data_IF_461040872447
#
_entry.id   IF_461040872447
#
_cell.length_a   1.000
_cell.length_b   1.000
_cell.length_c   1.000
_cell.angle_alpha   90.00
_cell.angle_beta   90.00
_cell.angle_gamma   90.00
#
_symmetry.space_group_name_H-M   'P 1'
#
loop_
_entity.id
_entity.type
_entity.pdbx_description
1 polymer ?
#
# COMPACT_ATOMS: atom_id res chain seq x y z
N UNK A 1 -17.30 -20.10 8.89
CA UNK A 1 -16.56 -18.65 8.41
C UNK A 1 -16.61 -17.09 8.23
N UNK A 2 -18.10 -17.12 8.30
CA UNK A 2 -18.75 -15.74 8.78
C UNK A 2 -18.77 -14.97 9.94
N UNK A 3 -18.83 -16.26 11.18
CA UNK A 3 -17.70 -15.29 12.94
C UNK A 3 -16.58 -14.64 12.67
N UNK A 4 -15.85 -15.23 11.66
CA UNK A 4 -14.50 -14.77 11.40
C UNK A 4 -14.35 -13.70 10.65
N UNK A 5 -15.20 -13.41 10.10
CA UNK A 5 -15.26 -12.77 8.92
C UNK A 5 -15.89 -10.89 9.75
N UNK A 6 -16.66 -11.34 11.09
CA UNK A 6 -17.68 -10.33 11.67
C UNK A 6 -16.61 -9.94 12.79
N UNK A 7 -15.44 -11.02 13.40
CA UNK A 7 -14.03 -11.01 14.09
C UNK A 7 -13.15 -9.81 13.45
N UNK A 8 -12.90 -10.41 12.45
CA UNK A 8 -12.03 -9.35 11.71
C UNK A 8 -12.20 -8.15 11.44
N UNK A 9 -13.58 -7.95 11.18
CA UNK A 9 -14.21 -6.38 10.91
C UNK A 9 -14.43 -5.87 11.90
N UNK A 10 -15.01 -6.35 13.82
CA UNK A 10 -14.96 -5.44 14.33
C UNK A 10 -13.49 -5.26 15.05
N UNK A 11 -12.53 -5.94 14.61
CA UNK A 11 -11.07 -5.97 15.04
C UNK A 11 -10.52 -4.63 14.64
N UNK A 12 -11.11 -4.29 12.98
CA UNK A 12 -10.63 -3.53 12.24
C UNK A 12 -11.05 -2.32 12.58
N UNK A 13 -12.36 -2.20 12.98
CA UNK A 13 -12.93 -0.87 13.42
C UNK A 13 -12.83 -0.42 14.79
N UNK A 14 -12.42 -1.04 15.80
CA UNK A 14 -12.22 -1.25 16.75
C UNK A 14 -10.20 -0.97 16.88
N UNK A 15 -9.45 -0.81 15.85
CA UNK A 15 -8.12 -0.34 15.67
C UNK A 15 -8.00 0.98 15.41
N UNK A 16 -9.04 1.31 14.16
CA UNK A 16 -9.30 2.90 13.96
C UNK A 16 -9.93 3.98 14.88
N UNK A 17 -10.88 3.72 15.96
CA UNK A 17 -11.35 4.50 16.83
C UNK A 17 -10.06 5.06 17.82
N UNK A 18 -8.84 4.72 18.22
CA UNK A 18 -8.17 5.61 18.89
C UNK A 18 -7.51 6.70 18.16
N UNK A 19 -6.83 6.20 17.21
CA UNK A 19 -6.58 7.55 16.48
C UNK A 19 -6.93 8.77 15.72
N UNK A 20 -8.92 7.60 15.23
CA UNK A 20 -9.47 8.85 14.90
C UNK A 20 -9.81 9.46 16.43
N UNK A 21 -10.34 9.14 17.01
CA UNK A 21 -10.28 10.03 18.47
C UNK A 21 -9.42 11.34 18.69
N UNK A 22 -8.57 11.06 19.09
CA UNK A 22 -7.45 11.76 18.80
C UNK A 22 -6.61 12.87 18.18
N UNK A 23 -7.11 12.89 16.40
CA UNK A 23 -7.18 13.31 15.55
C UNK A 23 -8.78 13.84 15.31
N UNK A 24 -9.44 13.85 15.73
CA UNK A 24 -10.56 14.19 16.18
C UNK A 24 -10.84 15.76 17.59
N UNK A 25 -10.15 15.46 18.24
CA UNK A 25 -9.76 16.23 19.65
C UNK A 25 -8.91 17.00 19.20
N UNK A 26 -7.87 16.71 17.95
CA UNK A 26 -6.52 17.81 17.63
C UNK A 26 -7.50 19.22 17.36
N UNK A 27 -8.68 18.24 16.09
CA UNK A 27 -9.12 18.57 15.12
C UNK A 27 -9.95 20.24 15.60
N UNK A 28 -10.57 19.99 16.72
CA UNK A 28 -11.23 20.63 17.95
C UNK A 28 -10.58 21.68 18.76
N UNK A 29 -9.36 21.63 18.99
CA UNK A 29 -8.39 22.15 19.51
C UNK A 29 -7.87 21.53 20.87
N UNK A 30 -8.09 20.76 21.07
CA UNK A 30 -7.77 19.84 21.74
C UNK A 30 -6.10 19.03 21.95
N UNK A 31 -5.15 19.16 23.54
CA UNK A 31 -4.19 19.04 22.66
C UNK A 31 -3.79 17.46 23.22
N UNK A 32 -4.44 16.77 23.47
CA UNK A 32 -4.54 15.26 24.20
C UNK A 32 -3.31 14.48 23.52
N UNK A 33 -1.79 14.34 24.63
CA UNK A 33 -1.10 13.63 23.74
C UNK A 33 0.02 14.48 23.36
N UNK A 34 -0.14 15.42 23.95
CA UNK A 34 0.64 17.00 22.76
C UNK A 34 1.64 17.16 23.65
N UNK A 35 2.99 17.14 23.96
CA UNK A 35 3.64 17.85 25.27
C UNK A 35 3.54 19.29 25.19
N UNK A 36 3.89 20.11 26.53
CA UNK A 36 4.14 21.40 26.39
C UNK A 36 5.52 21.81 25.61
N UNK A 37 4.74 22.84 24.79
CA UNK A 37 6.33 23.15 24.06
C UNK A 37 6.48 22.37 22.52
N UNK A 38 5.81 21.29 22.32
CA UNK A 38 5.84 20.76 20.77
C UNK A 38 5.22 21.53 20.28
N UNK A 39 6.07 21.65 18.83
CA UNK A 39 5.39 22.54 17.92
C UNK A 39 4.41 22.01 16.94
N UNK A 40 3.52 21.24 17.12
CA UNK A 40 2.54 20.54 17.04
C UNK A 40 1.01 22.04 17.27
N UNK A 41 1.62 22.34 18.72
CA UNK A 41 0.70 23.24 19.13
C UNK A 41 0.66 24.65 18.02
N UNK A 42 1.62 25.01 17.56
CA UNK A 42 1.70 26.13 16.97
C UNK A 42 1.69 25.92 15.15
N UNK A 43 0.75 24.46 15.01
CA UNK A 43 1.10 24.33 13.48
C UNK A 43 -0.11 24.34 12.25
N UNK A 44 -0.70 25.15 12.53
CA UNK A 44 -1.77 26.27 11.76
C UNK A 44 -2.71 25.48 10.74
N UNK A 45 -3.30 26.37 9.78
CA UNK A 45 -3.87 25.67 8.52
C UNK A 45 -3.33 24.59 7.84
N UNK A 46 -2.27 23.92 7.98
CA UNK A 46 -1.66 23.29 7.39
C UNK A 46 -1.77 21.70 7.87
N UNK A 47 -1.59 22.03 9.37
CA UNK A 47 -1.59 20.84 10.00
C UNK A 47 -2.96 20.30 10.45
N UNK A 48 -3.89 21.27 10.44
CA UNK A 48 -5.81 21.06 10.43
C UNK A 48 -5.98 20.50 9.09
N UNK A 49 -5.45 20.58 8.04
CA UNK A 49 -5.81 20.09 6.54
C UNK A 49 -5.43 18.55 6.52
N UNK A 50 -3.74 18.54 7.11
CA UNK A 50 -3.29 17.19 6.99
C UNK A 50 -4.21 15.99 8.37
N UNK A 51 -4.71 16.94 9.50
CA UNK A 51 -5.34 15.67 10.40
C UNK A 51 -6.36 15.32 9.43
N UNK A 52 -6.84 16.59 9.43
CA UNK A 52 -8.66 16.11 8.60
C UNK A 52 -8.25 15.03 7.39
N UNK A 53 -7.36 15.52 6.60
CA UNK A 53 -6.89 14.46 5.72
C UNK A 53 -6.98 12.72 6.48
N UNK A 54 -5.96 12.74 7.30
CA UNK A 54 -5.81 11.68 8.11
C UNK A 54 -7.21 10.94 8.35
N UNK A 55 -8.33 11.12 9.11
CA UNK A 55 -9.58 11.56 9.48
C UNK A 55 -10.40 10.92 8.29
N UNK A 56 -10.58 11.63 6.86
CA UNK A 56 -10.99 11.21 5.84
C UNK A 56 -10.47 9.22 5.54
N UNK A 57 -9.18 9.48 5.67
CA UNK A 57 -8.42 8.01 4.91
C UNK A 57 -9.19 6.85 6.38
N UNK A 58 -9.11 7.14 7.76
CA UNK A 58 -9.50 6.33 8.41
C UNK A 58 -10.77 5.91 8.24
N UNK A 59 -11.57 7.12 8.74
CA UNK A 59 -12.96 7.04 7.76
C UNK A 59 -13.33 5.78 6.53
N UNK A 60 -12.47 6.05 5.84
CA UNK A 60 -12.35 5.29 4.58
C UNK A 60 -11.60 3.67 5.08
N UNK A 61 -11.17 3.63 5.80
CA UNK A 61 -10.90 2.20 5.85
C UNK A 61 -12.01 1.76 6.80
N UNK A 62 -13.15 1.94 7.69
CA UNK A 62 -13.95 1.78 7.98
C UNK A 62 -15.33 1.46 6.95
N UNK A 63 -15.09 2.28 6.37
CA UNK A 63 -16.26 1.87 4.93
C UNK A 63 -15.75 0.77 4.21
N UNK A 64 -14.63 0.33 3.64
CA UNK A 64 -14.02 -0.51 3.23
C UNK A 64 -13.86 -1.84 3.76
N UNK A 65 -13.90 -1.81 5.52
CA UNK A 65 -14.32 -2.90 5.82
C UNK A 65 -15.54 -3.52 5.99
N UNK A 66 -16.58 -2.61 5.60
CA UNK A 66 -18.08 -2.67 5.79
C UNK A 66 -18.13 -2.90 3.91
N UNK A 67 -17.48 -2.79 3.16
CA UNK A 67 -17.85 -3.33 2.00
C UNK A 67 -17.09 -4.66 1.62
N UNK A 68 -15.96 -4.72 2.32
CA UNK A 68 -15.55 -6.07 1.97
C UNK A 68 -16.39 -7.01 2.82
N UNK A 69 -17.20 -6.72 3.62
CA UNK A 69 -18.11 -7.96 4.63
C UNK A 69 -18.93 -8.09 4.75
N UNK A 70 -20.25 -7.02 3.84
CA UNK A 70 -21.70 -6.47 3.62
C UNK A 70 -22.00 -7.23 2.47
N UNK A 71 -22.93 -7.57 1.68
CA UNK A 71 -23.61 -7.87 0.71
C UNK A 71 -23.38 -6.83 -0.66
N UNK A 72 -23.54 -5.64 0.08
CA UNK A 72 -23.66 -4.67 -0.99
C UNK A 72 -22.20 -4.14 -1.66
N UNK A 73 -21.13 -4.38 -0.88
CA UNK A 73 -19.82 -4.38 -1.31
C UNK A 73 -19.59 -5.20 -2.68
N UNK A 74 -20.31 -6.56 -2.99
CA UNK A 74 -20.27 -7.19 -3.63
C UNK A 74 -20.60 -6.25 -4.99
N UNK A 75 -21.80 -6.02 -4.85
CA UNK A 75 -22.02 -4.99 -6.11
C UNK A 75 -21.43 -4.01 -6.56
N UNK A 76 -20.03 -3.33 -5.79
CA UNK A 76 -19.67 -2.44 -6.38
C UNK A 76 -18.94 -2.78 -7.38
N UNK A 77 -18.50 -1.82 -8.65
CA UNK A 77 -17.44 -2.29 -9.67
C UNK A 77 -16.41 -2.13 -9.18
N UNK A 78 -15.19 -3.39 -9.48
CA UNK A 78 -14.08 -3.82 -8.96
C UNK A 78 -13.49 -2.39 -9.19
N UNK A 79 -13.06 -1.66 -9.84
CA UNK A 79 -12.50 -0.10 -9.93
C UNK A 79 -12.51 0.41 -8.75
N UNK A 80 -13.76 0.75 -8.11
CA UNK A 80 -14.34 1.70 -6.58
C UNK A 80 -13.97 1.52 -5.78
N UNK A 81 -13.39 -0.15 -6.13
CA UNK A 81 -12.64 -0.91 -4.72
C UNK A 81 -11.79 -1.23 -4.33
N UNK A 82 -11.13 -1.28 -5.59
CA UNK A 82 -9.25 -1.20 -5.99
C UNK A 82 -8.85 -0.51 -5.88
N UNK A 83 -8.71 1.00 -5.95
CA UNK A 83 -8.17 1.93 -6.14
C UNK A 83 -7.82 2.39 -4.35
N UNK A 84 -8.97 3.03 -3.45
CA UNK A 84 -9.08 2.17 -2.35
C UNK A 84 -8.14 1.96 -1.19
N UNK A 85 -8.35 0.70 -1.61
CA UNK A 85 -7.96 -0.79 -0.98
C UNK A 85 -6.06 -0.53 -1.65
N UNK A 86 -5.94 -0.41 -2.50
CA UNK A 86 -4.80 -0.07 -3.63
C UNK A 86 -3.77 0.90 -2.30
N UNK A 87 -4.61 1.87 -2.32
CA UNK A 87 -3.99 3.54 -1.54
C UNK A 87 -3.63 2.94 0.30
N UNK A 88 -4.52 2.16 0.59
CA UNK A 88 -5.01 1.83 1.90
C UNK A 88 -3.69 0.56 1.94
N UNK A 89 -2.99 -0.50 1.55
CA UNK A 89 -2.70 -1.41 1.03
C UNK A 89 -1.01 -0.47 0.98
N UNK A 90 -0.75 0.75 0.69
CA UNK A 90 0.40 1.08 -0.34
C UNK A 90 0.96 2.31 1.36
N UNK A 91 -0.01 2.87 2.07
CA UNK A 91 0.08 3.50 3.09
C UNK A 91 0.43 2.47 4.19
N UNK A 92 -0.36 1.51 4.76
CA UNK A 92 -0.30 0.30 5.77
C UNK A 92 0.68 -0.18 5.40
N UNK A 93 1.57 -0.55 4.24
CA UNK A 93 2.47 -1.38 4.35
C UNK A 93 3.56 -1.21 4.40
N UNK A 94 4.51 -0.33 4.33
CA UNK A 94 5.87 -0.19 5.52
C UNK A 94 5.42 -0.58 6.85
N UNK A 95 4.02 0.08 7.13
CA UNK A 95 3.99 0.51 8.91
C UNK A 95 4.06 -0.83 9.16
N UNK A 96 2.84 -2.07 8.66
CA UNK A 96 2.51 -3.28 9.13
C UNK A 96 3.98 -4.71 8.64
N UNK A 97 4.84 -4.09 7.94
CA UNK A 97 6.53 -4.89 7.67
C UNK A 97 7.25 -3.82 8.89
N UNK A 98 7.87 -2.82 8.75
CA UNK A 98 9.28 -2.09 9.17
C UNK A 98 8.73 -1.74 10.86
N UNK A 99 7.50 -1.60 11.39
CA UNK A 99 6.94 -1.32 12.68
C UNK A 99 7.34 -2.45 13.74
N UNK A 100 6.63 -3.96 13.38
CA UNK A 100 6.59 -5.12 13.31
C UNK A 100 8.39 -5.56 13.58
N UNK A 101 8.93 -5.49 12.96
CA UNK A 101 10.37 -5.98 12.73
C UNK A 101 11.08 -4.93 14.34
N UNK A 102 11.06 -3.52 13.88
CA UNK A 102 11.84 -2.08 14.78
C UNK A 102 11.32 -2.78 16.24
N UNK A 103 9.94 -3.42 16.41
CA UNK A 103 9.74 -3.46 17.88
C UNK A 103 10.35 -4.73 18.38
N UNK A 104 10.44 -5.64 17.60
CA UNK A 104 10.82 -7.05 17.62
C UNK A 104 12.36 -7.38 17.92
N UNK A 105 12.94 -6.21 16.92
CA UNK A 105 14.14 -5.84 17.14
C UNK A 105 15.11 -5.54 18.80
N UNK A 106 14.01 -3.83 18.58
CA UNK A 106 14.74 -3.54 20.15
C UNK A 106 14.06 -4.61 21.87
N UNK A 107 13.09 -5.30 21.48
CA UNK A 107 12.84 -6.61 22.48
C UNK A 107 13.48 -6.99 22.60
N UNK A 108 14.58 -7.21 21.23
CA UNK A 108 15.67 -8.57 21.43
C UNK A 108 16.89 -8.13 21.79
N UNK A 109 17.69 -6.70 21.27
CA UNK A 109 18.49 -6.05 21.70
C UNK A 109 18.61 -5.64 23.57
N UNK A 110 17.40 -5.55 23.83
CA UNK A 110 17.36 -4.69 25.05
C UNK A 110 17.41 -3.46 24.89
N UNK A 111 16.57 -2.89 23.70
CA UNK A 111 17.21 -1.21 23.70
C UNK A 111 15.50 -0.93 23.75
N UNK A 112 15.10 -0.12 24.46
CA UNK A 112 14.25 0.42 25.02
C UNK A 112 13.53 1.77 23.91
N UNK A 113 14.28 1.53 22.94
CA UNK A 113 13.90 2.35 21.31
C UNK A 113 12.79 1.98 20.94
N UNK A 114 11.39 2.46 21.07
CA UNK A 114 10.38 2.29 20.20
C UNK A 114 10.43 3.49 19.43
N UNK A 115 9.64 3.49 18.18
CA UNK A 115 9.83 4.22 17.42
C UNK A 115 9.12 5.74 17.25
N UNK A 116 8.92 6.22 18.83
CA UNK A 116 8.64 7.29 19.64
C UNK A 116 10.10 7.62 19.66
N UNK A 117 10.60 8.99 19.25
CA UNK A 117 11.33 9.64 19.34
C UNK A 117 12.12 10.26 20.60
N UNK A 118 13.32 9.88 20.30
CA UNK A 118 14.31 10.33 21.81
C UNK A 118 13.46 11.33 22.51
N UNK A 119 14.15 11.19 24.06
CA UNK A 119 13.59 11.82 25.25
C UNK A 119 14.01 13.34 25.22
N UNK A 120 14.29 13.98 24.34
CA UNK A 120 14.77 15.24 24.43
C UNK A 120 13.71 16.40 24.01
N UNK A 121 14.38 17.78 24.26
CA UNK A 121 13.32 19.13 24.06
C UNK A 121 12.49 19.63 23.31
N UNK A 122 12.67 18.01 21.66
CA UNK A 122 11.88 18.87 20.55
C UNK A 122 10.61 18.06 20.79
N UNK A 123 10.40 16.62 21.58
CA UNK A 123 9.34 15.43 21.52
C UNK A 123 7.97 16.55 20.48
N UNK A 124 7.48 15.85 19.86
CA UNK A 124 6.32 16.37 19.32
C UNK A 124 5.13 15.53 19.45
N UNK A 125 5.19 14.23 20.03
CA UNK A 125 3.92 13.73 20.71
C UNK A 125 4.12 12.96 21.65
N UNK A 126 3.60 12.30 22.75
CA UNK A 126 4.17 11.75 23.87
C UNK A 126 4.05 10.15 23.88
N UNK A 127 4.99 9.50 24.19
CA UNK A 127 5.40 8.28 23.59
C UNK A 127 4.29 7.19 23.78
N UNK A 128 3.52 7.14 24.40
CA UNK A 128 1.94 6.33 24.54
C UNK A 128 1.53 6.33 22.67
N UNK A 129 1.28 7.49 22.35
CA UNK A 129 0.50 7.76 21.18
C UNK A 129 0.98 7.27 20.48
N UNK A 130 2.65 7.23 19.79
CA UNK A 130 3.22 6.71 19.02
C UNK A 130 3.21 5.29 18.67
N UNK A 131 2.97 4.38 20.11
CA UNK A 131 2.35 3.32 20.17
C UNK A 131 1.40 2.64 20.17
N UNK A 132 0.34 3.39 20.71
CA UNK A 132 -1.11 3.07 20.31
C UNK A 132 -1.26 3.62 18.49
N UNK A 133 -1.13 4.63 18.14
CA UNK A 133 -1.05 5.47 17.24
C UNK A 133 -0.42 3.59 15.88
N UNK A 134 0.51 3.16 16.42
CA UNK A 134 1.23 2.27 15.16
C UNK A 134 0.78 0.77 15.33
N UNK A 135 0.48 0.42 16.88
CA UNK A 135 0.04 -0.52 16.96
C UNK A 135 -1.35 -0.66 16.43
N UNK A 136 -2.22 0.50 16.46
CA UNK A 136 -3.61 0.28 15.59
C UNK A 136 -3.50 0.29 13.76
N UNK A 137 -2.74 1.05 13.44
CA UNK A 137 -2.38 1.22 12.34
C UNK A 137 -1.82 -0.83 12.04
N UNK A 138 -0.76 -1.24 12.16
CA UNK A 138 -0.09 -2.72 12.44
C UNK A 138 -1.60 -3.93 12.31
N UNK A 139 -2.96 -3.76 13.34
CA UNK A 139 -3.80 -4.11 13.57
C UNK A 139 -5.19 -3.81 12.26
N UNK A 140 -5.14 -2.46 11.70
CA UNK A 140 -5.88 -2.14 10.49
C UNK A 140 -5.00 -2.96 9.42
N UNK A 141 -3.88 -3.08 9.29
CA UNK A 141 -3.23 -3.09 8.34
C UNK A 141 -3.70 -5.32 7.80
N UNK A 142 -2.84 -5.80 9.08
CA UNK A 142 -3.52 -7.08 9.01
C UNK A 142 -4.85 -7.60 8.56
N UNK A 143 -5.89 -6.81 9.54
CA UNK A 143 -6.92 -7.03 9.49
C UNK A 143 -7.95 -6.78 7.84
N UNK A 144 -7.59 -5.75 7.38
CA UNK A 144 -8.21 -5.24 6.23
C UNK A 144 -7.19 -6.26 5.16
N UNK A 145 -6.65 -6.41 5.60
CA UNK A 145 -5.66 -7.51 4.05
C UNK A 145 -6.05 -8.54 4.36
N UNK A 146 -6.40 -9.18 5.45
CA UNK A 146 -7.05 -10.53 5.82
C UNK A 146 -8.15 -10.53 5.09
N UNK A 147 -9.17 -9.04 5.37
CA UNK A 147 -10.53 -9.85 4.77
C UNK A 147 -10.52 -9.06 2.87
N UNK A 148 -9.77 -8.49 2.72
CA UNK A 148 -9.26 -7.98 1.14
C UNK A 148 -9.21 -9.21 0.77
N UNK A 149 -8.22 -10.15 0.95
CA UNK A 149 -8.08 -11.51 0.96
C UNK A 149 -8.96 -12.56 0.61
N UNK A 150 -9.81 -12.60 1.38
CA UNK A 150 -11.15 -13.30 1.53
C UNK A 150 -11.94 -12.77 0.42
N UNK A 151 -11.88 -11.44 0.39
CA UNK A 151 -13.06 -11.02 -0.75
C UNK A 151 -12.18 -11.44 -1.70
N UNK A 152 -11.15 -11.12 -2.63
CA UNK A 152 -10.48 -10.92 -3.69
C UNK A 152 -10.82 -13.02 -3.79
N UNK A 153 -10.17 -13.72 -3.28
CA UNK A 153 -10.44 -15.27 -3.40
C UNK A 153 -11.95 -15.75 -3.34
N UNK A 154 -12.54 -15.02 -2.72
CA UNK A 154 -14.30 -15.63 -3.73
C UNK A 154 -14.41 -14.68 -4.54
N UNK A 155 -13.75 -13.88 -5.08
CA UNK A 155 -14.82 -12.80 -6.43
C UNK A 155 -13.73 -13.33 -7.73
N UNK A 156 -12.53 -13.59 -7.42
CA UNK A 156 -11.71 -13.80 -7.84
C UNK A 156 -10.83 -15.29 -8.10
N UNK A 157 -11.14 -16.38 -7.00
CA UNK A 157 -10.32 -17.12 -6.81
C UNK A 157 -9.73 -17.83 -8.29
N UNK A 158 -10.66 -18.11 -8.96
CA UNK A 158 -9.88 -19.20 -10.29
C UNK A 158 -8.96 -18.39 -11.22
N UNK A 159 -9.14 -17.05 -11.65
CA UNK A 159 -8.21 -16.33 -11.96
C UNK A 159 -6.60 -16.22 -11.18
N UNK A 160 -7.13 -15.69 -9.82
CA UNK A 160 -5.68 -16.01 -9.04
C UNK A 160 -4.66 -17.30 -8.77
N UNK A 161 -5.23 -18.43 -9.02
CA UNK A 161 -4.97 -19.54 -9.08
C UNK A 161 -4.56 -20.29 -10.24
N UNK A 162 -4.65 -19.12 -11.44
CA UNK A 162 -4.17 -19.47 -13.29
C UNK A 162 -2.76 -19.64 -12.96
N UNK A 163 -2.22 -20.31 -14.03
CA UNK A 163 -0.65 -20.38 -14.61
C UNK A 163 -0.25 -18.69 -14.68
N UNK A 164 0.70 -17.95 -14.56
CA UNK A 164 1.40 -17.37 -14.61
C UNK A 164 1.48 -16.78 -16.24
N UNK A 165 1.56 -17.88 -16.80
CA UNK A 165 1.92 -17.43 -18.11
C UNK A 165 0.83 -19.25 -18.63
N UNK A 166 0.15 -19.08 -19.78
CA UNK A 166 -1.01 -19.58 -20.15
C UNK A 166 -0.20 -20.62 -21.18
N UNK A 167 0.73 -20.04 -22.12
CA UNK A 167 1.92 -21.30 -22.39
C UNK A 167 0.90 -21.34 -24.08
N UNK A 168 -0.10 -19.92 -23.90
CA UNK A 168 -0.46 -19.72 -25.75
C UNK A 168 0.20 -18.69 -26.30
N UNK A 169 0.49 -19.33 -27.25
CA UNK A 169 1.17 -18.39 -28.74
C UNK A 169 0.24 -16.38 -28.34
N UNK A 170 0.49 -16.09 -27.62
CA UNK A 170 0.02 -14.94 -27.62
C UNK A 170 1.54 -14.24 -28.45
N UNK A 171 0.60 -13.62 -29.68
CA UNK A 171 1.13 -13.22 -30.75
C UNK A 171 2.61 -12.08 -29.58
N UNK A 172 3.69 -12.52 -29.97
CA UNK A 172 4.83 -11.87 -29.73
C UNK A 172 5.11 -10.44 -29.48
N UNK A 173 4.46 -9.83 -29.52
CA UNK A 173 4.39 -8.58 -29.30
C UNK A 173 3.21 -8.10 -28.33
N UNK A 174 4.65 -8.20 -27.53
CA UNK A 174 4.27 -6.98 -25.82
C UNK A 174 4.53 -5.44 -26.35
N UNK A 175 3.33 -5.21 -26.69
CA UNK A 175 3.61 -3.47 -27.42
C UNK A 175 4.98 -3.10 -26.89
N UNK A 176 5.18 -1.74 -27.48
CA UNK A 176 6.69 -1.45 -27.58
C UNK A 176 6.60 -0.74 -26.03
N UNK A 177 5.33 -0.15 -25.88
CA UNK A 177 5.18 0.91 -24.69
C UNK A 177 5.47 0.28 -23.44
N UNK A 178 4.63 -1.07 -23.31
CA UNK A 178 5.30 -2.17 -22.02
C UNK A 178 6.59 -2.12 -21.87
N UNK A 179 7.50 -2.15 -22.36
CA UNK A 179 9.27 -2.59 -23.00
C UNK A 179 9.70 -0.98 -22.51
N UNK A 180 9.51 0.19 -22.89
CA UNK A 180 9.66 1.96 -22.62
C UNK A 180 9.24 1.86 -21.25
N UNK A 181 7.95 1.16 -20.92
CA UNK A 181 7.60 2.06 -20.05
C UNK A 181 8.47 1.24 -18.87
N UNK A 182 8.70 -0.16 -19.03
CA UNK A 182 9.54 -0.76 -18.07
C UNK A 182 10.54 -0.20 -17.58
N UNK A 183 11.23 -0.36 -18.91
CA UNK A 183 12.67 0.76 -18.90
C UNK A 183 12.64 2.07 -18.07
N UNK A 184 11.23 2.84 -18.37
CA UNK A 184 11.08 4.02 -17.27
C UNK A 184 11.30 3.78 -16.28
N UNK A 185 10.37 3.01 -15.67
CA UNK A 185 10.75 2.29 -14.40
C UNK A 185 11.72 2.21 -13.56
N UNK A 186 12.20 1.57 -13.93
CA UNK A 186 13.49 1.04 -14.16
C UNK A 186 14.50 2.58 -13.83
N UNK A 187 14.54 2.93 -14.68
CA UNK A 187 15.37 4.28 -15.03
C UNK A 187 15.30 5.45 -13.43
N UNK A 188 13.38 5.63 -13.58
CA UNK A 188 13.28 6.62 -12.40
C UNK A 188 13.51 6.00 -10.81
N UNK A 189 13.70 4.30 -11.16
CA UNK A 189 13.67 3.83 -9.74
C UNK A 189 15.18 4.16 -8.76
N UNK A 190 16.27 4.43 -9.64
CA UNK A 190 17.49 4.65 -9.49
C UNK A 190 17.90 5.34 -8.30
N UNK A 191 17.05 6.98 -8.60
CA UNK A 191 17.59 8.24 -7.26
C UNK A 191 16.37 7.83 -6.25
N UNK A 192 15.84 6.76 -6.45
CA UNK A 192 14.57 5.79 -5.19
C UNK A 192 15.62 5.16 -4.65
N UNK A 193 16.23 3.95 -5.38
CA UNK A 193 17.02 2.99 -4.62
C UNK A 193 18.57 3.29 -4.10
N UNK A 194 18.69 4.62 -4.80
CA UNK A 194 20.11 5.45 -3.98
C UNK A 194 19.70 5.78 -3.00
N UNK A 195 18.95 6.94 -2.43
CA UNK A 195 18.21 7.63 -1.52
C UNK A 195 18.54 6.66 -0.73
N UNK A 196 17.82 5.29 -0.40
CA UNK A 196 17.08 4.27 0.19
C UNK A 196 18.30 3.41 0.94
N UNK A 197 19.36 3.51 -0.04
CA UNK A 197 20.33 2.30 0.31
C UNK A 197 21.43 3.62 0.94
N UNK A 198 21.61 4.61 0.68
CA UNK A 198 22.15 5.87 1.70
C UNK A 198 22.15 6.24 2.79
N UNK A 199 20.68 6.53 3.17
CA UNK A 199 20.02 6.65 4.77
C UNK A 199 20.50 5.49 5.37
N UNK A 200 20.24 3.81 4.43
CA UNK A 200 20.20 2.41 5.19
C UNK A 200 22.14 2.38 5.50
N UNK A 201 22.89 3.49 4.64
CA UNK A 201 24.06 2.85 5.18
C UNK A 201 24.38 3.54 6.59
N UNK A 202 23.88 5.19 6.76
CA UNK A 202 24.32 5.96 7.79
C UNK A 202 23.06 6.47 8.64
N UNK A 203 22.23 5.66 8.66
CA UNK A 203 21.20 5.69 9.41
C UNK A 203 20.87 5.15 10.38
N UNK A 204 20.46 5.55 11.85
CA UNK A 204 19.82 4.13 12.93
C UNK A 204 19.73 2.66 12.20
N UNK A 205 19.70 2.04 13.32
CA UNK A 205 18.92 0.70 13.01
C UNK A 205 17.36 0.80 12.64
N UNK A 206 16.72 1.60 13.40
CA UNK A 206 15.15 1.95 12.59
C UNK A 206 14.78 2.53 11.31
N UNK A 207 15.83 3.26 11.10
CA UNK A 207 16.12 4.10 9.46
C UNK A 207 16.62 2.47 9.00
N UNK A 208 17.90 1.53 9.50
CA UNK A 208 17.42 0.55 8.37
C UNK A 208 16.97 0.04 7.95
N UNK A 209 15.99 -0.70 9.00
CA UNK A 209 14.62 -1.23 8.71
C UNK A 209 13.40 -0.81 7.78
N UNK A 210 13.50 0.80 7.64
CA UNK A 210 12.45 1.55 7.16
C UNK A 210 12.88 1.05 5.78
N UNK A 211 14.40 1.56 5.70
CA UNK A 211 15.15 1.54 4.23
C UNK A 211 15.22 0.60 3.41
N UNK A 212 15.65 -0.08 4.52
CA UNK A 212 15.48 -2.07 3.28
C UNK A 212 14.35 -2.34 3.34
N UNK A 213 12.88 -2.16 3.74
CA UNK A 213 12.22 -2.21 3.94
C UNK A 213 11.37 -2.02 2.04
N UNK A 214 11.67 -0.75 2.17
CA UNK A 214 11.27 0.29 1.04
C UNK A 214 12.23 -0.22 0.10
N UNK A 215 13.35 -0.83 -0.06
CA UNK A 215 14.11 -1.47 -1.11
C UNK A 215 13.21 -2.80 -1.37
N UNK A 216 13.32 -3.51 -1.00
CA UNK A 216 12.72 -4.25 -0.98
C UNK A 216 10.97 -4.43 -1.87
N UNK A 217 10.26 -3.03 -1.38
CA UNK A 217 9.08 -2.67 -2.12
C UNK A 217 9.73 -2.69 -3.68
N UNK A 218 10.62 -1.76 -3.87
CA UNK A 218 10.98 -1.53 -5.19
C UNK A 218 11.75 -2.71 -5.90
N UNK A 219 12.25 -3.52 -5.59
CA UNK A 219 13.02 -4.83 -6.14
C UNK A 219 11.56 -5.97 -6.25
N UNK A 220 10.88 -6.31 -4.82
CA UNK A 220 9.40 -6.71 -5.57
C UNK A 220 8.59 -6.49 -6.82
N UNK A 221 8.28 -5.35 -6.43
CA UNK A 221 7.40 -4.77 -7.74
C UNK A 221 7.96 -4.60 -8.82
N UNK A 222 8.99 -4.05 -9.22
CA UNK A 222 9.73 -4.12 -10.31
C UNK A 222 9.76 -5.51 -11.30
N UNK A 223 10.56 -6.49 -9.98
CA UNK A 223 10.01 -8.03 -10.50
C UNK A 223 9.29 -8.54 -11.13
N UNK A 224 8.07 -8.56 -10.49
CA UNK A 224 6.63 -8.66 -10.32
C UNK A 224 5.89 -7.90 -11.72
N UNK A 225 6.28 -6.79 -11.96
CA UNK A 225 5.47 -6.51 -13.42
C UNK A 225 6.80 -6.90 -14.33
N UNK A 226 7.74 -6.54 -13.98
CA UNK A 226 9.07 -8.02 -15.58
C UNK A 226 8.39 -9.16 -15.74
N UNK A 227 8.33 -10.12 -14.94
CA UNK A 227 7.27 -11.04 -15.07
C UNK A 227 5.88 -11.23 -14.92
N UNK A 228 4.97 -9.85 -15.02
CA UNK A 228 3.86 -9.86 -15.81
C UNK A 228 3.92 -10.00 -16.84
N UNK A 229 4.97 -9.14 -17.56
CA UNK A 229 5.04 -8.43 -18.67
C UNK A 229 5.65 -9.12 -19.72
N UNK A 230 6.91 -10.22 -19.45
CA UNK A 230 7.38 -11.38 -20.13
C UNK A 230 6.08 -12.16 -20.54
N UNK A 231 5.99 -12.22 -22.02
CA UNK A 231 5.25 -12.98 -23.22
C UNK A 231 6.49 -13.54 -23.89
N UNK A 232 7.11 -13.56 -24.15
CA UNK A 232 8.62 -14.02 -25.22
C UNK A 232 8.91 -14.83 -24.46
N UNK A 233 8.55 -16.29 -24.90
CA UNK A 233 9.56 -17.60 -24.44
C UNK A 233 8.77 -18.90 -23.91
N UNK A 234 7.92 -18.55 -23.62
CA UNK A 234 7.73 -19.35 -22.81
C UNK A 234 6.41 -20.59 -23.81
N UNK A 235 6.91 -21.59 -24.51
CA UNK A 235 5.71 -22.62 -25.07
C UNK A 235 5.24 -23.25 -24.05
N UNK A 236 5.96 -23.32 -22.85
CA UNK A 236 5.17 -23.91 -22.22
C UNK A 236 4.53 -22.76 -20.67
N UNK A 237 3.16 -23.65 -20.82
CA UNK A 237 2.48 -23.05 -19.45
C UNK A 237 3.42 -22.92 -18.17
N UNK A 238 3.33 -21.37 -17.13
CA UNK A 238 4.28 -21.39 -16.15
C UNK A 238 3.27 -22.08 -15.22
N UNK A 239 4.50 -23.48 -14.64
CA UNK A 239 4.21 -24.14 -13.13
C UNK A 239 3.62 -22.89 -12.05
N UNK A 240 4.02 -21.82 -11.72
CA UNK A 240 3.55 -20.82 -11.31
C UNK A 240 2.47 -20.06 -11.38
N UNK A 241 1.74 -19.55 -9.94
CA UNK A 241 0.29 -19.20 -10.28
C UNK A 241 0.63 -18.15 -10.23
N UNK A 242 -0.44 -17.14 -10.62
CA UNK A 242 -0.11 -15.45 -11.19
C UNK A 242 -0.46 -15.09 -10.02
N UNK A 243 -1.17 -15.48 -8.54
CA UNK A 243 -1.38 -14.68 -7.31
C UNK A 243 0.06 -13.86 -6.42
N UNK A 244 1.24 -15.03 -6.64
CA UNK A 244 2.39 -13.95 -5.71
C UNK A 244 3.14 -12.64 -6.75
N UNK A 245 2.84 -13.13 -7.74
CA UNK A 245 3.41 -12.22 -8.77
C UNK A 245 2.23 -11.08 -8.65
N UNK A 246 1.45 -11.17 -8.93
CA UNK A 246 -0.25 -9.93 -8.91
C UNK A 246 -0.25 -9.17 -7.08
N UNK A 247 -0.06 -10.31 -6.02
CA UNK A 247 0.26 -9.37 -4.73
C UNK A 247 1.42 -8.65 -4.64
N UNK A 248 3.03 -8.91 -4.90
CA UNK A 248 4.36 -8.24 -5.25
C UNK A 248 4.23 -7.08 -6.29
N UNK A 249 3.18 -7.16 -7.13
CA UNK A 249 3.09 -6.10 -8.20
C UNK A 249 1.81 -5.02 -7.61
N UNK A 250 0.89 -5.43 -6.88
CA UNK A 250 -0.05 -4.43 -6.31
C UNK A 250 0.36 -3.83 -5.19
N UNK A 251 0.99 -4.42 -4.07
CA UNK A 251 1.82 -4.09 -2.82
C UNK A 251 2.90 -3.41 -2.98
N UNK A 252 3.81 -3.44 -4.25
CA UNK A 252 5.09 -2.54 -4.28
C UNK A 252 4.96 -1.44 -4.79
N UNK A 253 4.11 -1.58 -5.90
CA UNK A 253 3.17 -0.36 -6.70
C UNK A 253 2.64 0.27 -5.65
N UNK A 254 1.80 0.02 -4.98
CA UNK A 254 0.78 0.87 -3.52
C UNK A 254 1.56 1.63 -2.85
N UNK A 255 2.68 0.66 -2.28
CA UNK A 255 3.80 1.07 -1.12
C UNK A 255 4.64 2.30 -1.62
N UNK A 256 5.01 2.43 -3.06
CA UNK A 256 5.90 3.67 -3.51
C UNK A 256 5.07 4.51 -3.90
N UNK A 257 3.95 4.19 -4.73
CA UNK A 257 3.12 5.76 -4.99
C UNK A 257 2.61 6.56 -4.15
N UNK A 258 2.01 5.56 -3.16
CA UNK A 258 1.16 6.09 -2.17
C UNK A 258 2.10 6.69 -0.85
N UNK A 259 2.94 5.79 -0.31
CA UNK A 259 4.01 6.23 0.63
C UNK A 259 4.41 7.48 0.28
N UNK A 260 5.21 7.43 -1.01
CA UNK A 260 6.41 8.17 -1.38
C UNK A 260 4.74 9.71 -1.61
N UNK A 261 4.17 9.89 -2.25
CA UNK A 261 2.74 10.71 -2.48
C UNK A 261 2.71 11.39 -1.14
N UNK A 262 2.88 10.55 -0.58
CA UNK A 262 2.45 11.08 1.11
C UNK A 262 3.42 12.13 2.01
N UNK A 263 4.74 11.97 1.28
CA UNK A 263 5.72 12.42 2.13
C UNK A 263 6.20 13.37 0.98
N UNK A 264 6.30 13.19 -0.47
CA UNK A 264 6.31 14.39 -1.27
C UNK A 264 4.99 15.54 -0.96
N UNK A 265 3.85 15.33 -0.64
CA UNK A 265 2.66 16.19 0.02
C UNK A 265 3.14 16.70 1.61
N UNK A 266 3.69 16.22 2.73
CA UNK A 266 4.15 16.37 3.41
C UNK A 266 5.14 17.75 2.93
N UNK A 267 6.34 17.50 2.60
CA UNK A 267 7.54 17.91 1.80
C UNK A 267 7.31 19.35 1.45
N UNK A 268 5.74 19.33 0.25
CA UNK A 268 5.47 20.52 -0.75
C UNK A 268 4.72 21.31 0.38
N UNK A 269 3.86 20.62 1.43
CA UNK A 269 2.90 21.44 2.32
C UNK A 269 3.73 22.10 3.27
N UNK A 270 4.86 22.18 3.36
CA UNK A 270 5.98 22.31 4.77
C UNK A 270 5.32 21.62 5.83
N UNK A 271 4.36 20.58 5.89
CA UNK A 271 3.93 19.63 7.18
C UNK A 271 4.89 18.82 7.87
N UNK A 272 5.58 18.14 6.47
CA UNK A 272 6.31 17.26 6.84
C UNK A 272 7.77 17.71 7.79
N UNK A 273 8.07 19.00 7.85
CA UNK A 273 8.84 19.73 8.04
C UNK A 273 8.37 19.61 9.67
N UNK A 274 7.23 19.99 10.05
CA UNK A 274 6.88 20.04 11.34
C UNK A 274 7.18 18.79 11.86
N UNK A 275 6.76 18.10 11.46
CA UNK A 275 6.61 16.09 12.08
C UNK A 275 7.63 15.63 12.22
N UNK A 276 8.74 16.25 11.91
CA UNK A 276 10.41 16.24 11.54
C UNK A 276 11.17 15.23 10.15
N UNK A 277 9.80 15.39 9.07
CA UNK A 277 10.32 14.54 8.22
C UNK A 277 11.69 15.60 7.35
N UNK A 278 12.60 14.66 6.99
CA UNK A 278 13.86 15.02 5.99
C UNK A 278 13.07 15.86 5.14
N UNK A 279 13.47 17.26 4.66
CA UNK A 279 12.96 17.89 3.49
C UNK A 279 14.03 18.34 2.45
N UNK A 280 15.26 17.55 2.67
CA UNK A 280 16.42 17.88 1.48
C UNK A 280 16.24 17.67 0.01
N UNK A 281 16.97 18.44 -1.12
CA UNK A 281 16.34 17.80 -2.07
C UNK A 281 16.79 16.74 -2.58
N UNK A 282 17.71 15.89 -1.90
CA UNK A 282 18.18 14.38 -2.01
C UNK A 282 16.85 13.91 -1.58
N UNK A 283 16.37 14.08 -0.48
CA UNK A 283 14.81 13.22 -0.21
C UNK A 283 13.60 13.61 -1.14
N UNK A 284 13.60 15.03 -1.55
CA UNK A 284 12.26 15.47 -2.43
C UNK A 284 12.15 14.61 -3.22
N UNK A 285 13.81 14.50 -3.98
CA UNK A 285 14.14 13.64 -5.23
C UNK A 285 13.28 12.06 -5.11
N UNK A 286 14.27 11.59 -4.46
CA UNK A 286 13.69 10.35 -3.38
C UNK A 286 12.18 10.00 -3.72
N UNK A 287 11.19 10.89 -3.42
CA UNK A 287 10.13 10.66 -2.65
C UNK A 287 9.22 10.88 -4.12
N UNK A 288 9.94 11.71 -5.34
CA UNK A 288 9.37 12.41 -6.00
C UNK A 288 9.55 10.61 -6.89
N UNK A 289 10.98 10.29 -7.03
CA UNK A 289 10.90 8.79 -7.81
C UNK A 289 9.99 7.94 -7.54
N UNK A 290 9.88 7.59 -6.22
CA UNK A 290 9.20 6.78 -5.28
C UNK A 290 8.22 6.66 -5.72
N UNK A 291 7.40 7.42 -5.63
CA UNK A 291 5.60 7.76 -6.27
C UNK A 291 5.80 7.57 -7.82
N UNK A 292 6.54 8.00 -8.31
CA UNK A 292 6.12 8.03 -9.86
C UNK A 292 6.89 6.58 -10.32
N UNK A 293 7.37 5.95 -9.65
CA UNK A 293 7.67 4.52 -10.25
C UNK A 293 6.56 3.71 -9.40
N UNK A 294 6.41 4.10 -8.70
CA UNK A 294 5.01 3.28 -8.30
C UNK A 294 3.59 3.16 -9.15
N UNK A 295 3.37 4.40 -9.38
CA UNK A 295 2.31 4.50 -10.73
C UNK A 295 2.82 4.12 -12.09
N UNK A 296 4.17 4.17 -12.12
CA UNK A 296 4.22 3.74 -13.65
C UNK A 296 4.11 1.89 -13.33
N UNK A 297 4.48 1.29 -12.59
CA UNK A 297 4.36 0.26 -12.68
C UNK A 297 2.73 -0.09 -12.35
N UNK A 298 2.23 0.72 -11.31
CA UNK A 298 0.01 -0.08 -11.62
C UNK A 298 -0.07 0.51 -12.70
N UNK A 299 0.12 1.40 -13.24
CA UNK A 299 -0.03 1.50 -15.05
C UNK A 299 -0.09 0.56 -16.16
N UNK A 300 1.81 -0.11 -15.76
CA UNK A 300 1.95 -1.09 -16.58
C UNK A 300 0.91 -2.55 -16.18
N UNK A 301 0.90 -2.56 -15.08
CA UNK A 301 0.22 -3.90 -14.48
C UNK A 301 -1.27 -4.05 -14.68
N UNK A 302 -2.11 -2.49 -15.25
CA UNK A 302 -3.63 -2.90 -14.51
C UNK A 302 -4.23 -3.03 -16.07
N UNK A 303 -3.61 -3.26 -17.04
CA UNK A 303 -4.07 -3.37 -18.64
C UNK A 303 -4.36 -4.55 -18.87
N UNK A 304 -2.67 -5.69 -18.38
CA UNK A 304 -2.68 -6.90 -18.25
C UNK A 304 -3.78 -7.97 -17.33
N UNK A 305 -4.03 -7.56 -15.83
CA UNK A 305 -5.37 -8.22 -14.99
C UNK A 305 -6.20 -7.73 -16.09
N UNK A 306 -6.85 -6.66 -16.32
CA UNK A 306 -7.82 -6.20 -17.47
C UNK A 306 -8.73 -7.20 -18.51
N UNK A 307 -7.39 -7.58 -19.19
CA UNK A 307 -7.51 -8.46 -20.53
C UNK A 307 -7.70 -9.62 -19.85
N UNK A 308 -6.76 -10.22 -19.09
CA UNK A 308 -6.99 -11.72 -18.37
C UNK A 308 -8.16 -12.05 -17.56
N UNK A 309 -8.61 -11.44 -17.31
CA UNK A 309 -10.27 -10.85 -16.31
C UNK A 309 -11.30 -10.97 -17.53
N UNK A 310 -11.09 -10.72 -18.63
CA UNK A 310 -11.74 -10.93 -19.85
C UNK A 310 -12.37 -12.40 -20.69
N UNK A 311 -10.61 -12.85 -20.66
CA UNK A 311 -10.54 -14.16 -21.22
C UNK A 311 -11.10 -14.98 -19.87
N UNK A 312 -11.08 -15.02 -18.62
CA UNK A 312 -11.66 -15.65 -17.84
C UNK A 312 -13.60 -15.68 -17.49
N UNK A 313 -13.98 -15.08 -18.51
CA UNK A 313 -15.63 -15.13 -18.38
C UNK A 313 -16.30 -15.76 -19.41
N UNK A 314 -16.52 -17.03 -19.15
CA UNK A 314 -17.48 -17.72 -19.77
C UNK A 314 -18.19 -16.58 -21.52
N UNK A 315 -17.64 -17.08 -22.48
CA UNK A 315 -18.69 -16.31 -23.58
C UNK A 315 -20.06 -16.98 -23.52
N UNK A 316 -21.11 -16.34 -23.31
CA UNK A 316 -22.48 -16.78 -23.66
C UNK A 316 -22.38 -17.67 -24.73
N UNK A 317 -22.80 -18.76 -24.66
CA UNK A 317 -22.67 -20.03 -25.95
C UNK A 317 -23.89 -19.47 -27.21
N UNK A 318 -23.52 -18.81 -27.89
CA UNK A 318 -24.39 -18.33 -28.72
C UNK A 318 -24.47 -19.93 -29.66
N UNK A 319 -25.38 -20.40 -29.41
CA UNK A 319 -25.84 -21.98 -30.49
C UNK A 319 -27.37 -21.99 -29.85
N UNK A 320 -28.36 -22.46 -30.65
CA UNK A 320 -28.32 -22.24 -31.94
C UNK A 320 -29.49 -22.16 -32.33
N UNK A 321 -29.99 -21.81 -33.61
CA UNK A 321 -30.83 -22.22 -34.59
C UNK A 321 -32.27 -22.78 -34.18
N UNK A 322 -33.15 -22.54 -34.30
CA UNK A 322 -34.07 -22.38 -34.83
C UNK A 322 -34.89 -22.54 -36.03
N UNK A 323 -34.07 -23.91 -36.74
CA UNK A 323 -34.80 -23.94 -37.98
C UNK A 323 -35.81 -25.00 -38.08
N UNK A 324 -36.65 -25.41 -38.17
CA UNK A 324 -38.29 -25.70 -38.19
C UNK A 324 -38.83 -25.96 -37.24
N UNK A 325 -40.09 -25.45 -37.63
CA UNK A 325 -41.48 -26.75 -37.98
C UNK A 325 -42.42 -25.54 -38.89
N UNK A 326 -42.62 -26.82 -40.11
CA UNK A 326 -43.54 -25.93 -41.21
C UNK A 326 -44.58 -26.20 -40.67
#
# INVERSE_FOLDING_TARGET
>A
MERAKSIIAALAVAACLPYLVLKLVWLTGGHLGIPEGSRLLDSGATMWILNALTVAMDGTVIVLVLALTRPWGRRLPAAVLALPLWIACGLLGPIAVAFPLQTLYGALSGSTGGSGGDGGADKLLEGWVWTLVYTGFTVQALTLSSLFVLYVRNRWGALLRSPLHLGETEPDSTPRWHRYGLSAAVLVALPCVAGHAVRMADGSTDSRITDATFLLYVFAALAAVAKLLRTGGAERRSKSRLWPTLAAAWTGSGVLACWGGWLLLGALTGGGRTLGQETTGAALLTYSCQTLVGLLLATLAAPRLRHRAQLSTPRPVSGATARQHA
#
